data_IF_579906042832
#
_entry.id   IF_579906042832
#
_cell.length_a   1.000
_cell.length_b   1.000
_cell.length_c   1.000
_cell.angle_alpha   90.00
_cell.angle_beta   90.00
_cell.angle_gamma   90.00
#
_symmetry.space_group_name_H-M   'P 1'
#
loop_
_entity.id
_entity.type
_entity.pdbx_description
1 polymer ?
#
# COMPACT_ATOMS: atom_id res chain seq x y z
N UNK A 1 -43.44 19.91 36.93
CA UNK A 1 -42.08 20.63 37.86
C UNK A 1 -41.33 20.05 37.10
N UNK A 2 -40.72 20.73 36.19
CA UNK A 2 -38.95 20.85 36.32
C UNK A 2 -38.37 20.35 36.41
N UNK A 3 -37.63 20.17 35.19
CA UNK A 3 -35.90 19.88 34.61
C UNK A 3 -35.51 18.75 34.98
N UNK A 4 -34.42 18.44 33.90
CA UNK A 4 -33.79 18.71 32.84
C UNK A 4 -33.29 17.22 32.18
N UNK A 5 -33.85 17.50 30.99
CA UNK A 5 -32.07 17.45 29.93
C UNK A 5 -31.23 16.67 30.37
N UNK A 6 -30.81 15.25 29.47
CA UNK A 6 -29.55 14.55 29.90
C UNK A 6 -30.01 13.76 28.30
N UNK A 7 -29.62 15.36 27.37
CA UNK A 7 -28.82 15.14 26.00
C UNK A 7 -27.17 14.87 26.32
N UNK A 8 -26.59 14.01 25.26
CA UNK A 8 -25.28 13.61 25.00
C UNK A 8 -24.69 12.66 25.76
N UNK A 9 -24.71 11.64 25.00
CA UNK A 9 -23.38 10.64 25.32
C UNK A 9 -23.44 10.89 23.55
N UNK A 10 -22.77 11.79 22.87
CA UNK A 10 -21.87 11.91 21.83
C UNK A 10 -20.68 11.19 21.97
N UNK A 11 -20.57 9.61 21.60
CA UNK A 11 -19.31 9.49 21.75
C UNK A 11 -18.23 9.76 20.82
N UNK A 12 -17.43 10.58 20.92
CA UNK A 12 -16.55 11.29 19.92
C UNK A 12 -16.05 9.51 19.53
N UNK A 13 -16.14 9.60 17.90
CA UNK A 13 -14.98 8.81 17.29
C UNK A 13 -14.00 9.97 17.31
N UNK A 14 -12.46 9.26 17.59
CA UNK A 14 -11.23 10.23 17.86
C UNK A 14 -11.30 9.79 16.54
N UNK A 15 -11.30 10.04 15.29
CA UNK A 15 -9.99 9.62 14.48
C UNK A 15 -9.00 10.60 14.74
N UNK A 16 -7.26 9.83 14.71
CA UNK A 16 -6.31 10.43 14.52
C UNK A 16 -5.83 11.12 12.84
N UNK A 17 -7.02 11.84 12.45
CA UNK A 17 -6.52 12.42 11.23
C UNK A 17 -5.83 13.48 11.34
N UNK A 18 -4.64 13.78 11.74
CA UNK A 18 -3.31 14.58 11.08
C UNK A 18 -1.93 14.14 11.31
N UNK A 19 -2.21 13.32 10.76
CA UNK A 19 -0.37 12.64 10.69
C UNK A 19 -0.17 12.10 8.93
N UNK A 20 -1.23 13.03 8.64
CA UNK A 20 -1.07 12.09 6.83
C UNK A 20 0.04 13.02 5.88
N UNK A 21 0.13 13.91 6.48
CA UNK A 21 1.24 15.05 5.14
C UNK A 21 2.76 14.40 5.53
N UNK A 22 2.94 13.88 6.65
CA UNK A 22 4.46 13.58 6.53
C UNK A 22 4.71 12.32 5.49
N UNK A 23 4.10 11.51 5.94
CA UNK A 23 4.09 10.36 5.28
C UNK A 23 3.99 10.40 3.89
N UNK A 24 3.00 10.97 3.29
CA UNK A 24 2.64 11.49 2.05
C UNK A 24 3.79 12.18 1.60
N UNK A 25 3.95 13.30 2.27
CA UNK A 25 5.31 14.01 1.98
C UNK A 25 6.66 13.17 1.36
N UNK A 26 7.36 11.80 2.53
CA UNK A 26 8.00 10.94 2.20
C UNK A 26 7.57 10.29 0.96
N UNK A 27 6.28 9.81 0.94
CA UNK A 27 6.13 8.80 -0.14
C UNK A 27 6.04 9.36 -1.55
N UNK A 28 5.98 10.84 -1.35
CA UNK A 28 6.01 11.70 -3.20
C UNK A 28 7.48 12.19 -3.49
N UNK A 29 8.27 12.32 -2.15
CA UNK A 29 9.88 12.11 -2.40
C UNK A 29 10.69 10.68 -3.04
N UNK A 30 9.91 9.87 -2.61
CA UNK A 30 10.28 8.05 -2.65
C UNK A 30 10.27 8.03 -4.48
N UNK A 31 8.68 8.54 -4.79
CA UNK A 31 7.91 8.32 -5.89
C UNK A 31 9.04 8.87 -6.84
N UNK A 32 9.19 10.40 -6.55
CA UNK A 32 10.08 11.15 -7.20
C UNK A 32 11.49 10.78 -7.71
N UNK A 33 12.02 10.21 -6.66
CA UNK A 33 13.25 9.20 -7.06
C UNK A 33 13.13 8.35 -7.60
N UNK A 34 12.15 7.56 -7.78
CA UNK A 34 11.70 6.56 -8.50
C UNK A 34 11.68 6.31 -9.82
N UNK A 35 10.83 7.61 -10.55
CA UNK A 35 10.86 8.26 -11.11
C UNK A 35 11.98 9.11 -12.00
N UNK A 36 12.71 9.67 -11.32
CA UNK A 36 13.81 10.48 -11.68
C UNK A 36 15.24 9.10 -11.56
N UNK A 37 15.62 7.66 -11.26
CA UNK A 37 16.09 6.98 -12.11
C UNK A 37 15.60 5.84 -12.82
N UNK A 38 14.64 6.54 -13.64
CA UNK A 38 13.84 5.96 -15.01
C UNK A 38 12.84 5.19 -14.87
N UNK A 39 11.79 4.63 -13.54
CA UNK A 39 10.57 3.96 -13.51
C UNK A 39 9.52 4.90 -13.75
N UNK A 40 8.66 4.41 -14.58
CA UNK A 40 7.28 4.79 -14.58
C UNK A 40 6.08 4.60 -13.69
N UNK A 41 5.84 5.92 -12.93
CA UNK A 41 4.59 6.08 -12.16
C UNK A 41 3.55 4.91 -12.25
N UNK A 42 3.71 4.69 -13.43
CA UNK A 42 2.73 3.38 -14.19
C UNK A 42 2.88 1.94 -13.22
N UNK A 43 4.44 1.57 -13.40
CA UNK A 43 5.23 0.71 -13.12
C UNK A 43 5.48 0.18 -11.52
N UNK A 44 5.02 0.76 -11.07
CA UNK A 44 5.05 0.87 -9.50
C UNK A 44 3.93 1.48 -8.49
N UNK A 45 3.55 0.60 -7.51
CA UNK A 45 3.21 1.38 -6.46
C UNK A 45 4.08 1.70 -4.83
N UNK A 46 3.56 2.48 -4.29
CA UNK A 46 3.85 2.88 -2.83
C UNK A 46 2.92 2.97 -2.02
N UNK A 47 2.65 1.60 -0.76
CA UNK A 47 2.17 1.74 0.10
C UNK A 47 2.15 1.98 1.47
N UNK A 48 1.77 2.89 2.57
CA UNK A 48 2.17 3.16 3.49
C UNK A 48 1.17 1.99 4.41
N UNK A 49 2.04 1.09 5.30
CA UNK A 49 1.64 -0.05 5.90
C UNK A 49 2.11 0.45 7.50
N UNK A 50 1.44 -0.08 8.71
CA UNK A 50 1.95 -0.01 9.89
C UNK A 50 3.55 -0.96 10.19
N UNK A 51 4.39 -0.54 10.61
CA UNK A 51 5.81 -0.95 10.93
C UNK A 51 5.24 -2.68 10.95
N UNK A 52 4.50 -2.86 11.97
CA UNK A 52 3.96 -4.76 11.97
C UNK A 52 3.61 -5.71 11.15
N UNK A 53 3.49 -4.49 10.04
CA UNK A 53 2.38 -5.19 8.79
C UNK A 53 3.14 -5.31 7.21
N UNK A 54 4.49 -4.67 7.80
CA UNK A 54 5.26 -4.56 6.42
C UNK A 54 5.92 -5.61 5.79
N UNK A 55 6.14 -6.37 6.20
CA UNK A 55 6.34 -7.90 6.22
C UNK A 55 5.44 -8.57 5.71
N UNK A 56 4.16 -8.44 5.97
CA UNK A 56 2.97 -8.91 5.26
C UNK A 56 2.56 -8.04 3.83
N UNK A 57 2.89 -7.45 3.61
CA UNK A 57 2.53 -6.30 2.33
C UNK A 57 2.97 -6.95 1.23
N UNK A 58 3.96 -7.95 1.42
CA UNK A 58 4.46 -8.59 0.17
C UNK A 58 5.43 -7.79 -0.81
N UNK A 59 5.85 -6.55 -0.53
CA UNK A 59 6.73 -6.09 -1.32
C UNK A 59 8.21 -5.33 -0.36
N UNK A 60 8.92 -4.26 -1.42
CA UNK A 60 10.20 -4.11 -0.81
C UNK A 60 9.72 -2.83 0.36
N UNK A 61 10.34 -3.03 1.38
CA UNK A 61 10.69 -1.50 2.18
C UNK A 61 11.37 -0.68 1.97
N UNK A 62 11.10 0.29 1.48
CA UNK A 62 11.95 1.55 0.93
C UNK A 62 11.77 3.15 1.91
N UNK A 63 10.97 2.89 2.84
CA UNK A 63 11.58 4.17 3.72
C UNK A 63 10.25 3.80 4.75
N UNK A 64 10.72 4.72 5.67
CA UNK A 64 9.70 4.85 7.19
C UNK A 64 9.09 5.78 7.32
N UNK A 65 8.48 6.43 8.00
CA UNK A 65 7.63 7.47 8.39
C UNK A 65 6.68 7.79 9.70
N UNK A 66 6.93 8.48 10.16
CA UNK A 66 5.98 8.86 11.71
C UNK A 66 7.06 8.16 12.98
N UNK A 67 8.37 8.42 13.16
CA UNK A 67 9.13 7.30 13.93
C UNK A 67 8.86 6.23 13.61
N UNK A 68 9.53 5.36 12.24
CA UNK A 68 9.52 4.24 12.24
C UNK A 68 7.92 3.46 12.63
N UNK A 69 6.70 4.34 12.91
CA UNK A 69 5.73 3.42 13.42
C UNK A 69 5.04 3.02 11.81
N UNK A 70 5.47 3.34 11.13
CA UNK A 70 4.69 3.35 9.28
C UNK A 70 5.69 3.25 8.21
N UNK A 71 5.57 2.45 7.35
CA UNK A 71 6.81 1.79 6.74
C UNK A 71 6.05 2.43 5.34
N UNK A 72 6.87 2.38 3.94
CA UNK A 72 6.68 2.44 3.07
C UNK A 72 7.16 1.47 1.74
N UNK A 73 6.22 0.99 1.53
CA UNK A 73 6.26 -0.64 0.85
C UNK A 73 6.06 -0.52 -0.38
N UNK A 74 7.15 -0.80 -1.77
CA UNK A 74 7.53 -0.16 -2.96
C UNK A 74 6.89 -1.93 -3.62
N UNK A 75 5.96 -1.72 -4.45
CA UNK A 75 5.22 -3.02 -5.23
C UNK A 75 5.49 -2.74 -6.55
N UNK A 76 6.22 -3.47 -7.38
CA UNK A 76 6.15 -3.37 -8.83
C UNK A 76 4.80 -3.50 -9.14
N UNK A 77 4.58 -2.94 -10.22
CA UNK A 77 3.12 -3.32 -11.54
C UNK A 77 3.18 -4.22 -12.53
N UNK A 78 4.11 -5.31 -12.06
CA UNK A 78 4.17 -6.45 -12.82
C UNK A 78 2.81 -6.93 -13.50
N UNK A 79 2.57 -6.41 -14.97
CA UNK A 79 1.25 -7.15 -15.54
C UNK A 79 0.53 -8.82 -15.29
N UNK A 80 1.16 -8.86 -14.45
CA UNK A 80 1.85 -10.71 -13.93
C UNK A 80 1.02 -10.30 -12.49
N UNK A 81 0.73 -9.89 -11.76
CA UNK A 81 -0.15 -9.58 -10.37
C UNK A 81 -1.34 -10.50 -11.11
N UNK A 82 -1.77 -10.68 -11.72
CA UNK A 82 -3.15 -11.13 -12.26
C UNK A 82 -2.72 -12.77 -13.11
N UNK A 83 -1.58 -13.16 -12.75
CA UNK A 83 -1.02 -14.84 -13.59
C UNK A 83 -1.61 -15.89 -12.44
N UNK A 84 -2.91 -15.62 -11.91
CA UNK A 84 -3.20 -17.17 -11.79
C UNK A 84 -3.54 -17.45 -13.17
N UNK A 85 -2.82 -18.17 -13.98
CA UNK A 85 -2.85 -18.54 -14.94
C UNK A 85 -2.06 -19.57 -14.77
N UNK A 86 -3.06 -21.22 -14.64
CA UNK A 86 -2.15 -22.47 -14.26
C UNK A 86 -1.03 -22.59 -15.64
N UNK A 87 0.18 -22.09 -15.73
CA UNK A 87 0.97 -22.82 -16.69
C UNK A 87 0.97 -24.53 -16.88
N UNK A 88 -0.17 -24.93 -17.44
CA UNK A 88 -0.25 -26.31 -17.75
C UNK A 88 0.27 -25.89 -19.02
N UNK A 89 1.18 -26.21 -19.58
CA UNK A 89 2.17 -26.06 -20.62
C UNK A 89 2.39 -27.85 -20.99
N UNK A 90 1.34 -28.69 -20.92
CA UNK A 90 1.26 -30.25 -20.70
C UNK A 90 1.67 -30.67 -22.63
N UNK A 91 2.27 -30.53 -23.21
CA UNK A 91 3.01 -31.51 -24.13
C UNK A 91 2.07 -31.96 -25.96
N UNK A 92 3.01 -31.62 -26.64
CA UNK A 92 3.20 -32.20 -27.91
C UNK A 92 2.10 -32.50 -28.84
N UNK A 93 2.34 -31.79 -29.74
CA UNK A 93 1.33 -32.34 -30.96
C UNK A 93 2.34 -33.10 -31.77
N UNK A 94 2.47 -34.17 -31.52
CA UNK A 94 3.20 -35.25 -32.71
C UNK A 94 2.49 -35.73 -33.90
N UNK A 95 2.63 -35.30 -35.15
CA UNK A 95 1.92 -35.69 -35.79
C UNK A 95 2.93 -35.68 -37.40
N UNK A 96 3.44 -37.36 -37.93
CA UNK A 96 3.70 -36.85 -39.45
C UNK A 96 3.00 -38.31 -39.82
N UNK A 97 3.22 -38.81 -41.26
CA UNK A 97 1.79 -38.56 -42.05
C UNK A 97 1.76 -40.22 -42.00
#
# INVERSE_FOLDING_TARGET
>A
MKKRLAVMLLSLLALPMLAQASCESVKAEISKKLVSNGLAESDFTLEIVPNDQADQAGGQVVGHCENDTQKIVYKKLSRDAQSNVPNDAGSSHDTPQ
#
